data_IF_601787962097
#
_entry.id   IF_601787962097
#
_cell.length_a   1.000
_cell.length_b   1.000
_cell.length_c   1.000
_cell.angle_alpha   90.00
_cell.angle_beta   90.00
_cell.angle_gamma   90.00
#
_symmetry.space_group_name_H-M   'P 1'
#
loop_
_entity.id
_entity.type
_entity.pdbx_description
1 polymer ?
#
# COMPACT_ATOMS: atom_id res chain seq x y z
N UNK A 1 8.39 17.18 -6.60
CA UNK A 1 8.16 17.54 -5.22
C UNK A 1 8.67 16.60 -3.91
N UNK A 2 10.10 16.67 -3.10
CA UNK A 2 10.04 15.50 -1.69
C UNK A 2 8.88 16.24 -0.96
N UNK A 3 8.45 15.05 -0.55
CA UNK A 3 7.40 15.13 0.58
C UNK A 3 7.96 13.81 1.92
N UNK A 4 7.43 14.40 2.82
CA UNK A 4 7.75 13.31 4.47
C UNK A 4 6.63 12.79 4.83
N UNK A 5 6.97 11.57 4.84
CA UNK A 5 5.68 10.36 5.22
C UNK A 5 6.17 9.52 6.37
N UNK A 6 5.11 9.58 7.39
CA UNK A 6 5.05 8.64 8.69
C UNK A 6 4.85 7.18 8.49
N UNK A 7 5.65 6.07 8.63
CA UNK A 7 5.52 4.84 8.40
C UNK A 7 5.21 3.94 10.02
N UNK A 8 4.40 2.85 10.44
CA UNK A 8 4.30 2.32 11.12
C UNK A 8 4.73 0.82 10.26
N UNK A 9 5.87 0.12 11.21
CA UNK A 9 6.20 -0.99 10.97
C UNK A 9 6.35 -2.29 11.63
N UNK A 10 5.86 -3.32 11.81
CA UNK A 10 5.61 -4.35 12.59
C UNK A 10 5.75 -6.05 11.79
N UNK A 11 6.54 -6.62 12.25
CA UNK A 11 6.10 -8.27 11.76
C UNK A 11 4.70 -8.90 11.78
N UNK A 12 4.68 -9.34 10.76
CA UNK A 12 3.13 -10.08 10.78
C UNK A 12 3.82 -11.65 9.99
N UNK A 13 3.30 -12.72 11.01
CA UNK A 13 4.23 -14.20 10.28
C UNK A 13 5.26 -13.60 10.02
N UNK A 14 5.51 -14.04 8.43
CA UNK A 14 6.87 -14.14 8.26
C UNK A 14 7.34 -13.18 7.24
N UNK A 15 6.25 -12.13 7.58
CA UNK A 15 6.49 -10.51 6.48
C UNK A 15 6.80 -9.57 7.79
N UNK A 16 7.38 -8.27 6.92
CA UNK A 16 7.55 -7.06 7.55
C UNK A 16 5.95 -6.27 6.79
N UNK A 17 5.21 -5.73 7.63
CA UNK A 17 4.02 -5.07 7.26
C UNK A 17 4.64 -3.24 7.26
N UNK A 18 4.96 -2.58 6.34
CA UNK A 18 4.98 -1.43 6.82
C UNK A 18 3.72 -0.33 5.91
N UNK A 19 2.97 0.66 7.19
CA UNK A 19 1.84 1.21 6.46
C UNK A 19 1.88 2.57 6.83
N UNK A 20 1.69 3.72 5.69
CA UNK A 20 1.10 4.98 6.04
C UNK A 20 1.01 5.14 6.81
N UNK A 21 0.62 6.37 7.47
CA UNK A 21 -0.10 6.91 8.57
C UNK A 21 -1.21 8.23 7.97
N UNK A 22 -0.48 8.85 6.72
CA UNK A 22 -0.99 9.77 6.54
C UNK A 22 -2.43 9.43 5.00
N UNK A 23 -2.03 8.03 4.44
CA UNK A 23 -2.58 7.80 3.51
C UNK A 23 -2.91 6.49 3.44
N UNK A 24 -3.95 5.84 2.77
CA UNK A 24 -4.06 4.37 2.94
C UNK A 24 -3.66 3.37 2.31
N UNK A 25 -2.26 3.25 2.60
CA UNK A 25 -1.45 2.25 1.53
C UNK A 25 -0.16 2.11 2.55
N UNK A 26 -0.38 0.74 2.14
CA UNK A 26 0.57 -0.18 3.04
C UNK A 26 1.44 -1.28 2.19
N UNK A 27 2.56 -1.47 2.36
CA UNK A 27 3.36 -2.63 1.42
C UNK A 27 3.90 -3.52 2.36
N UNK A 28 4.47 -4.55 1.95
CA UNK A 28 5.25 -5.85 2.81
C UNK A 28 6.92 -6.17 2.24
N UNK A 29 7.65 -6.70 2.99
CA UNK A 29 8.88 -6.96 2.55
C UNK A 29 9.14 -8.08 3.28
N UNK A 30 9.92 -9.31 3.18
CA UNK A 30 10.76 -9.56 4.07
C UNK A 30 11.66 -9.53 4.86
N UNK A 31 11.88 -8.00 4.85
CA UNK A 31 12.80 -7.16 5.96
C UNK A 31 11.85 -5.78 6.11
N UNK A 32 12.05 -5.29 7.32
CA UNK A 32 11.99 -3.94 7.71
C UNK A 32 12.42 -2.91 6.28
N UNK A 33 13.74 -3.06 5.95
CA UNK A 33 14.26 -1.92 4.87
C UNK A 33 13.42 -2.46 3.74
N UNK A 34 13.05 -3.75 2.97
CA UNK A 34 12.55 -3.78 2.07
C UNK A 34 11.07 -3.75 2.13
N UNK A 35 10.21 -3.54 3.29
CA UNK A 35 8.87 -3.19 3.23
C UNK A 35 8.67 -1.66 2.94
N UNK A 36 9.44 -0.86 3.61
CA UNK A 36 10.22 0.60 3.57
C UNK A 36 10.45 0.74 2.27
N UNK A 37 11.18 -0.17 1.50
CA UNK A 37 11.46 0.28 -0.27
C UNK A 37 10.05 0.31 -1.09
N UNK A 38 9.43 -0.77 -0.59
CA UNK A 38 8.09 -1.02 -1.65
C UNK A 38 7.29 -0.22 -0.82
N UNK A 39 7.29 0.66 0.57
CA UNK A 39 6.31 1.54 0.69
C UNK A 39 6.40 2.80 0.06
N UNK A 40 7.74 3.20 -0.55
CA UNK A 40 8.08 4.47 -0.91
C UNK A 40 7.60 4.35 -2.35
N UNK A 41 7.45 3.25 -2.98
CA UNK A 41 7.82 2.96 -4.32
C UNK A 41 5.76 3.05 -4.46
N UNK A 42 5.24 2.28 -3.70
CA UNK A 42 3.52 2.58 -3.53
C UNK A 42 3.16 3.65 -3.13
N UNK A 43 3.62 4.45 -2.30
CA UNK A 43 3.71 6.04 -2.53
C UNK A 43 3.68 6.85 -3.41
N UNK A 44 4.83 6.91 -4.07
CA UNK A 44 5.04 7.69 -5.55
C UNK A 44 4.29 6.64 -6.73
N UNK A 45 3.59 5.61 -6.56
CA UNK A 45 2.51 5.42 -7.24
C UNK A 45 1.28 6.23 -7.30
N UNK A 46 1.05 6.05 -5.69
CA UNK A 46 -0.46 6.74 -5.27
C UNK A 46 -0.86 7.92 -5.74
N UNK A 47 0.65 8.58 -5.77
CA UNK A 47 0.41 10.27 -5.69
C UNK A 47 0.30 10.15 -7.73
N UNK A 48 0.49 9.07 -8.32
CA UNK A 48 0.91 9.26 -9.67
C UNK A 48 -1.12 9.62 -10.41
N UNK A 49 -0.90 10.12 -11.20
CA UNK A 49 -2.33 10.63 -11.81
C UNK A 49 -2.50 9.11 -12.51
N UNK A 50 -3.53 8.46 -12.61
CA UNK A 50 -3.78 6.91 -13.65
C UNK A 50 -3.84 7.46 -15.06
N UNK A 51 -2.84 6.60 -15.57
CA UNK A 51 -2.76 6.36 -17.47
C UNK A 51 -3.13 5.10 -17.68
N UNK A 52 -4.36 4.94 -18.06
CA UNK A 52 -5.09 3.48 -17.99
C UNK A 52 -4.32 3.43 -19.55
N UNK A 53 -3.48 2.58 -19.92
CA UNK A 53 -3.25 2.22 -21.64
C UNK A 53 -4.31 0.86 -21.63
N UNK A 54 -4.64 0.50 -20.78
CA UNK A 54 -5.62 -0.60 -21.31
C UNK A 54 -7.14 -0.49 -20.44
N UNK A 55 -8.32 -0.66 -20.87
CA UNK A 55 -9.69 -0.27 -20.53
C UNK A 55 -9.99 -1.72 -19.33
N UNK A 56 -10.12 -0.91 -17.95
CA UNK A 56 -10.34 -1.99 -16.90
C UNK A 56 -12.03 -2.94 -16.92
N UNK A 57 -11.78 -3.83 -16.89
CA UNK A 57 -13.27 -4.56 -16.65
C UNK A 57 -13.18 -4.63 -15.20
N UNK A 58 -15.00 -4.02 -15.35
CA UNK A 58 -15.70 -3.32 -13.81
C UNK A 58 -16.00 -4.58 -13.71
N UNK A 59 -15.73 -5.31 -12.19
CA UNK A 59 -16.68 -6.77 -11.57
C UNK A 59 -17.09 -6.07 -10.17
N UNK A 60 -18.96 -6.45 -10.10
CA UNK A 60 -18.78 -6.39 -9.03
C UNK A 60 -18.90 -7.76 -8.03
N UNK A 61 -18.50 -7.47 -7.00
CA UNK A 61 -18.69 -8.04 -6.21
C UNK A 61 -19.46 -7.89 -4.41
N UNK A 62 -19.90 -9.12 -3.56
CA UNK A 62 -21.00 -9.31 -2.75
C UNK A 62 -20.26 -9.65 -1.40
N UNK A 63 -19.63 -8.93 -0.36
CA UNK A 63 -18.99 -9.23 0.72
C UNK A 63 -19.79 -9.20 2.04
N UNK A 64 -19.58 -10.37 2.68
CA UNK A 64 -20.46 -10.14 3.80
C UNK A 64 -19.36 -9.48 5.25
N UNK A 65 -19.89 -8.13 5.45
CA UNK A 65 -19.49 -7.32 6.51
C UNK A 65 -19.94 -7.72 7.90
N UNK A 66 -18.47 -8.10 8.41
CA UNK A 66 -19.08 -8.61 9.67
C UNK A 66 -17.94 -7.25 10.69
N UNK A 67 -18.93 -6.42 11.20
CA UNK A 67 -18.22 -5.06 12.23
C UNK A 67 -18.14 -5.92 13.53
N UNK A 68 -16.32 -5.04 13.15
CA UNK A 68 -15.64 -5.64 15.18
C UNK A 68 -16.42 -5.10 15.90
#
# INVERSE_FOLDING_TARGET
MKQQFSASVWLEGEWFIAQCIQVDVASQGATEDEALENLRDALELHFTPPVATIVPHLRDIEVDIKAA
#
